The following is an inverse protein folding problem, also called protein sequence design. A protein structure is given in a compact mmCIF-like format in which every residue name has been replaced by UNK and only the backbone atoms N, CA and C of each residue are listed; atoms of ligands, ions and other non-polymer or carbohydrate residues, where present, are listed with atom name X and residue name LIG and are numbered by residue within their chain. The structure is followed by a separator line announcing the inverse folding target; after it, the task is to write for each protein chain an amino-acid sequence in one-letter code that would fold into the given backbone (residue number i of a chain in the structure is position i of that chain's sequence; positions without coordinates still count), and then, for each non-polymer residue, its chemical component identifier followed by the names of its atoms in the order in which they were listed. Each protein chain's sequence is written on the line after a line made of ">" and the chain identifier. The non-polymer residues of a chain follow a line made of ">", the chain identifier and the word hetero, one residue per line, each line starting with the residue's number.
data_IF_897896027556
#
_entry.id   IF_897896027556
#
_cell.length_a   1.000
_cell.length_b   1.000
_cell.length_c   1.000
_cell.angle_alpha   90.00
_cell.angle_beta   90.00
_cell.angle_gamma   90.00
#
_symmetry.space_group_name_H-M   'P 1'
#
loop_
_entity.id
_entity.type
_entity.pdbx_description
1 polymer ?
#
# COMPACT_ATOMS: atom_id res chain seq x y z
N UNK A 1 8.97 -36.47 -12.78
CA UNK A 1 8.23 -35.19 -11.64
C UNK A 1 7.80 -34.34 -12.90
N UNK A 2 6.97 -34.13 -13.27
CA UNK A 2 5.51 -33.89 -13.90
C UNK A 2 5.95 -32.06 -14.57
N UNK A 3 6.91 -31.75 -15.61
CA UNK A 3 6.97 -30.46 -16.24
C UNK A 3 5.14 -29.74 -16.87
N UNK A 4 4.52 -31.17 -16.85
CA UNK A 4 2.76 -30.97 -17.15
C UNK A 4 2.10 -30.18 -15.83
N UNK A 5 2.95 -30.79 -14.94
CA UNK A 5 2.22 -29.76 -13.51
C UNK A 5 2.17 -28.73 -13.03
N UNK A 6 3.23 -28.23 -13.39
CA UNK A 6 3.37 -26.50 -13.53
C UNK A 6 3.13 -25.67 -14.80
N UNK A 7 2.27 -26.24 -15.95
CA UNK A 7 1.67 -25.25 -17.11
C UNK A 7 0.59 -25.43 -16.37
N UNK A 8 -0.57 -26.17 -15.62
CA UNK A 8 -1.44 -25.65 -15.65
C UNK A 8 -1.77 -24.63 -13.83
N UNK A 9 -0.40 -24.80 -13.23
CA UNK A 9 -0.41 -24.04 -12.46
C UNK A 9 -1.23 -22.46 -11.70
N UNK A 10 -0.83 -21.61 -13.29
CA UNK A 10 -1.75 -20.29 -13.23
C UNK A 10 -2.15 -19.62 -14.55
N UNK A 11 -3.45 -20.81 -15.18
CA UNK A 11 -4.06 -19.98 -15.70
C UNK A 11 -4.48 -18.26 -15.33
N UNK A 12 -4.39 -18.45 -14.27
CA UNK A 12 -5.04 -16.66 -13.42
C UNK A 12 -3.94 -15.98 -13.78
N UNK A 13 -3.19 -16.24 -15.46
CA UNK A 13 -2.25 -15.10 -15.71
C UNK A 13 -2.29 -15.20 -16.87
N UNK A 14 -3.33 -15.40 -17.58
CA UNK A 14 -3.46 -15.20 -18.62
C UNK A 14 -4.97 -14.59 -19.02
N UNK A 15 -5.19 -14.11 -18.18
CA UNK A 15 -6.35 -13.34 -17.78
C UNK A 15 -5.99 -11.53 -17.95
N UNK A 16 -7.02 -10.76 -18.74
CA UNK A 16 -6.72 -9.44 -18.60
C UNK A 16 -6.01 -8.78 -17.65
N UNK A 17 -5.89 -7.51 -17.64
CA UNK A 17 -5.24 -6.84 -16.32
C UNK A 17 -6.31 -6.42 -15.57
N UNK A 18 -7.60 -6.56 -16.13
CA UNK A 18 -8.68 -6.15 -14.71
C UNK A 18 -9.20 -6.90 -14.32
N UNK A 19 -8.91 -8.15 -14.85
CA UNK A 19 -10.06 -9.66 -14.34
C UNK A 19 -8.59 -10.65 -13.49
N UNK A 20 -7.48 -10.32 -13.50
CA UNK A 20 -6.47 -9.90 -12.87
C UNK A 20 -6.70 -9.58 -11.79
N UNK A 21 -6.94 -8.23 -11.60
CA UNK A 21 -6.40 -7.47 -10.34
C UNK A 21 -8.16 -7.72 -9.77
N UNK A 22 -9.09 -8.02 -10.36
CA UNK A 22 -10.27 -8.66 -9.46
C UNK A 22 -9.72 -9.66 -8.92
N UNK A 23 -9.09 -10.89 -9.44
CA UNK A 23 -9.03 -12.47 -8.73
C UNK A 23 -8.05 -12.14 -7.63
N UNK A 24 -7.04 -11.25 -7.94
CA UNK A 24 -5.83 -10.41 -6.49
C UNK A 24 -6.80 -9.93 -5.34
N UNK A 25 -7.97 -9.14 -5.80
CA UNK A 25 -8.33 -8.52 -4.91
C UNK A 25 -9.39 -9.63 -3.83
N UNK A 26 -9.97 -10.78 -4.41
CA UNK A 26 -11.35 -11.54 -3.80
C UNK A 26 -10.17 -12.41 -3.16
N UNK A 27 -8.77 -12.36 -3.36
CA UNK A 27 -8.09 -13.38 -2.83
C UNK A 27 -7.33 -12.70 -1.25
N UNK A 28 -7.37 -11.47 -1.37
CA UNK A 28 -6.91 -10.50 -0.32
C UNK A 28 -8.50 -10.20 0.81
N UNK A 29 -9.46 -9.99 -0.43
CA UNK A 29 -10.82 -9.73 0.65
C UNK A 29 -10.66 -10.86 1.96
N UNK A 30 -10.87 -12.34 1.46
CA UNK A 30 -10.49 -13.54 2.10
C UNK A 30 -9.90 -13.59 3.25
N UNK A 31 -8.72 -13.23 2.86
CA UNK A 31 -6.95 -13.44 3.32
C UNK A 31 -6.54 -12.23 4.81
N UNK A 32 -6.75 -10.84 3.79
CA UNK A 32 -6.33 -9.81 4.72
C UNK A 32 -7.58 -9.65 5.54
N UNK A 33 -7.48 -10.39 6.64
CA UNK A 33 -8.49 -9.96 8.00
C UNK A 33 -8.17 -8.72 8.82
N UNK A 34 -9.17 -8.19 9.51
CA UNK A 34 -8.82 -7.03 10.17
C UNK A 34 -9.39 -5.51 9.73
N UNK A 35 -9.27 -4.87 11.01
CA UNK A 35 -9.41 -3.11 10.38
C UNK A 35 -8.39 -2.52 10.59
N UNK A 36 -7.92 -2.13 9.48
CA UNK A 36 -6.85 -1.58 8.99
C UNK A 36 -6.64 0.09 9.26
N UNK A 37 -7.81 -0.01 10.07
CA UNK A 37 -8.02 1.89 10.59
C UNK A 37 -7.69 1.35 12.05
N UNK A 38 -7.82 -0.06 12.40
CA UNK A 38 -7.44 -0.24 13.76
C UNK A 38 -5.58 -0.11 14.60
N UNK A 39 -5.94 0.89 15.50
CA UNK A 39 -4.46 0.87 16.31
C UNK A 39 -3.72 -0.35 17.17
N UNK A 40 -4.69 -1.40 17.18
CA UNK A 40 -4.39 -2.94 17.89
C UNK A 40 -3.21 -3.11 17.10
N UNK A 41 -2.89 -3.37 16.22
CA UNK A 41 -2.02 -3.94 15.01
C UNK A 41 -2.40 -5.20 14.10
N UNK A 42 -3.90 -5.42 14.79
CA UNK A 42 -4.22 -7.15 14.15
C UNK A 42 -4.22 -7.07 13.25
N UNK A 43 -4.62 -5.98 11.95
CA UNK A 43 -4.14 -6.29 10.39
C UNK A 43 -3.22 -6.45 9.69
N UNK A 44 -2.01 -5.28 10.71
CA UNK A 44 -0.55 -5.71 9.88
C UNK A 44 0.14 -7.67 10.45
N UNK A 45 -0.72 -8.06 12.08
CA UNK A 45 -0.78 -8.98 12.00
C UNK A 45 -0.97 -10.04 11.56
N UNK A 46 -1.95 -9.81 10.98
CA UNK A 46 -2.65 -10.83 10.51
C UNK A 46 -1.93 -10.70 8.51
N UNK A 47 -1.76 -9.92 7.77
CA UNK A 47 -1.44 -9.42 6.43
C UNK A 47 0.67 -10.17 7.08
N UNK A 48 1.05 -9.98 7.99
CA UNK A 48 2.47 -11.05 8.12
C UNK A 48 2.04 -12.50 7.72
N UNK A 49 1.15 -12.85 7.88
CA UNK A 49 1.48 -14.48 7.84
C UNK A 49 1.15 -14.66 6.32
N UNK A 50 0.74 -13.47 5.31
CA UNK A 50 0.53 -13.78 3.80
C UNK A 50 2.15 -14.34 3.16
N UNK A 51 1.83 -14.33 1.56
CA UNK A 51 3.22 -14.73 0.97
C UNK A 51 3.33 -13.12 0.81
N UNK A 52 4.94 -13.41 0.49
CA UNK A 52 5.33 -11.41 0.60
C UNK A 52 4.81 -10.76 -0.73
N UNK A 53 4.04 -11.31 -1.67
CA UNK A 53 3.36 -10.23 -2.74
C UNK A 53 2.02 -10.05 -2.00
N UNK A 54 1.38 -10.84 -1.64
CA UNK A 54 -0.18 -10.99 -1.09
C UNK A 54 0.12 -9.53 0.00
N UNK A 55 1.52 -9.90 0.80
CA UNK A 55 1.30 -8.68 1.93
C UNK A 55 1.55 -7.44 1.42
N UNK A 56 2.79 -7.29 0.25
CA UNK A 56 2.86 -6.41 -0.35
C UNK A 56 1.60 -5.61 -0.82
N UNK A 57 0.72 -6.07 -1.58
CA UNK A 57 -0.48 -5.76 -2.24
C UNK A 57 -1.69 -5.46 -0.93
N UNK A 58 -1.60 -6.29 -0.43
CA UNK A 58 -2.77 -5.64 0.90
C UNK A 58 -2.22 -4.79 1.72
N UNK A 59 -1.07 -4.44 2.29
CA UNK A 59 -0.32 -3.51 2.73
C UNK A 59 -0.64 -2.25 1.79
N UNK A 60 0.08 -2.27 0.70
CA UNK A 60 -0.22 -0.71 -0.21
C UNK A 60 -1.42 -0.71 -0.77
N UNK A 61 -2.75 -1.70 -0.75
CA UNK A 61 -4.27 -1.12 -1.16
C UNK A 61 -4.53 0.30 -0.13
N UNK A 62 -4.28 0.39 1.08
CA UNK A 62 -4.38 1.55 1.93
C UNK A 62 -3.71 2.80 1.49
N UNK A 63 -2.38 2.43 1.07
CA UNK A 63 -1.87 3.64 0.06
C UNK A 63 -2.37 3.79 -0.48
N UNK A 64 -2.79 3.33 -1.53
CA UNK A 64 -3.42 3.75 -2.97
C UNK A 64 -4.84 4.16 -2.67
N UNK A 65 -6.02 4.27 -1.90
CA UNK A 65 -6.72 4.52 -1.68
C UNK A 65 -6.68 5.99 -0.84
N UNK A 66 -5.79 6.53 0.06
CA UNK A 66 -5.20 7.30 0.65
C UNK A 66 -4.64 8.80 -0.65
N UNK A 67 -4.27 8.14 -1.83
CA UNK A 67 -3.47 8.59 -2.88
C UNK A 67 -4.82 9.05 -3.64
N UNK A 68 -5.85 8.12 -3.82
CA UNK A 68 -7.04 8.98 -4.84
C UNK A 68 -7.62 9.21 -4.46
N UNK A 69 -7.93 9.42 -3.21
CA UNK A 69 -9.05 10.37 -2.02
C UNK A 69 -8.62 11.47 -1.50
N UNK A 70 -7.36 11.36 -0.99
CA UNK A 70 -6.51 12.83 -0.28
C UNK A 70 -5.33 12.75 -0.75
N UNK A 71 -4.24 12.21 0.29
CA UNK A 71 -2.82 12.29 0.01
C UNK A 71 -2.18 11.57 0.87
N UNK A 72 -0.88 11.29 0.86
CA UNK A 72 0.43 10.89 1.37
C UNK A 72 0.57 11.12 2.84
N UNK A 73 0.49 12.63 2.62
CA UNK A 73 0.46 12.47 4.42
C UNK A 73 -0.83 12.50 5.43
N UNK A 74 -2.18 12.41 4.72
CA UNK A 74 -3.41 12.31 5.19
C UNK A 74 -3.57 10.87 5.39
N UNK A 75 -2.63 9.91 4.81
CA UNK A 75 -2.95 8.04 4.76
C UNK A 75 -1.98 8.09 6.60
N UNK A 76 -1.45 8.65 7.09
CA UNK A 76 -1.29 8.31 8.17
C UNK A 76 -1.69 8.81 9.72
N UNK A 77 -2.73 9.57 9.45
CA UNK A 77 -3.69 10.13 10.37
C UNK A 77 -5.10 8.79 10.37
N UNK A 78 -4.78 8.13 8.84
CA UNK A 78 -6.05 6.90 8.97
C UNK A 78 -5.12 5.05 9.40
N UNK A 79 -4.27 5.49 8.87
CA UNK A 79 -3.58 3.85 8.69
C UNK A 79 -2.17 4.11 9.40
N UNK A 80 -1.79 4.59 10.22
CA UNK A 80 -0.70 5.31 10.71
C UNK A 80 -0.04 4.13 12.03
N UNK A 81 -1.06 2.98 12.07
CA UNK A 81 -0.43 2.01 13.01
C UNK A 81 1.34 1.27 12.62
N UNK A 82 2.14 1.04 13.58
CA UNK A 82 3.31 1.31 12.75
C UNK A 82 3.60 0.03 12.06
N UNK A 83 3.10 -1.39 12.26
CA UNK A 83 2.96 -2.59 11.71
C UNK A 83 2.87 -2.38 10.48
N UNK A 84 1.62 -1.87 10.16
CA UNK A 84 1.03 -1.30 8.80
C UNK A 84 1.79 -0.39 8.22
N UNK A 85 2.77 0.99 8.52
CA UNK A 85 3.26 1.39 7.95
C UNK A 85 4.22 1.15 7.62
N UNK A 86 5.39 0.06 8.40
CA UNK A 86 6.21 -0.47 7.95
C UNK A 86 6.16 -1.76 6.93
N UNK A 87 5.27 -2.32 7.05
CA UNK A 87 4.38 -3.51 5.75
C UNK A 87 4.27 -2.64 4.57
N UNK A 88 3.68 -1.20 4.58
CA UNK A 88 3.48 -0.59 3.21
C UNK A 88 4.59 -0.08 2.62
N UNK A 89 5.55 -0.05 3.23
CA UNK A 89 7.28 0.58 2.92
C UNK A 89 7.52 -0.65 2.62
N UNK A 90 7.53 -1.77 3.02
CA UNK A 90 8.21 -2.43 3.19
C UNK A 90 7.97 -3.38 1.44
N UNK A 91 6.43 -3.34 1.19
CA UNK A 91 5.41 -3.68 0.33
C UNK A 91 5.79 -2.87 -1.10
N UNK A 92 5.98 -1.99 -1.22
CA UNK A 92 6.33 -0.87 -1.93
C UNK A 92 7.45 -0.82 -2.76
N UNK A 93 8.47 -1.18 -1.53
CA UNK A 93 10.02 -1.78 -2.29
C UNK A 93 9.90 -3.18 -3.05
N UNK A 94 9.04 -4.40 -2.58
CA UNK A 94 8.78 -5.64 -3.19
C UNK A 94 7.98 -5.54 -4.46
N UNK A 95 6.96 -4.17 -4.78
CA UNK A 95 6.93 -4.02 -5.93
C UNK A 95 7.59 -3.59 -6.90
N UNK A 96 9.02 -2.69 -6.70
CA UNK A 96 9.33 -2.37 -7.08
C UNK A 96 8.89 -0.98 -7.66
N UNK A 97 8.62 0.04 -6.82
CA UNK A 97 8.06 1.52 -6.55
C UNK A 97 8.61 1.96 -5.86
N UNK A 98 9.97 2.09 -6.09
CA UNK A 98 11.32 2.40 -5.04
C UNK A 98 11.30 4.17 -4.70
N UNK A 99 10.75 4.71 -5.57
CA UNK A 99 10.63 6.19 -5.84
C UNK A 99 9.53 6.54 -4.59
N UNK A 100 8.45 6.00 -5.17
CA UNK A 100 6.88 5.85 -4.25
C UNK A 100 7.48 6.10 -2.78
N UNK A 101 8.11 4.82 -2.59
CA UNK A 101 8.61 4.09 -1.09
C UNK A 101 9.87 5.38 -0.38
N UNK A 102 10.70 5.64 -1.30
CA UNK A 102 11.24 7.31 -0.86
C UNK A 102 10.48 8.30 -0.20
N UNK A 103 9.07 8.62 -0.93
CA UNK A 103 8.59 9.51 -0.91
C UNK A 103 7.83 9.27 0.64
N UNK A 104 7.27 8.07 0.92
CA UNK A 104 6.47 7.10 1.58
C UNK A 104 6.99 7.37 2.96
N UNK A 105 8.41 7.14 3.16
CA UNK A 105 9.37 7.06 4.38
C UNK A 105 9.74 8.44 4.68
N UNK A 106 9.80 9.46 4.21
CA UNK A 106 9.90 10.92 3.97
C UNK A 106 8.58 11.48 4.61
N UNK A 107 7.16 11.28 4.24
CA UNK A 107 6.12 11.58 4.61
C UNK A 107 5.64 10.99 5.78
N UNK A 108 6.51 9.38 6.08
CA UNK A 108 6.76 8.83 7.60
C UNK A 108 7.08 9.65 8.78
N UNK A 109 7.79 10.59 8.58
CA UNK A 109 9.11 10.74 9.10
C UNK A 109 9.06 12.41 9.21
N UNK A 110 8.17 12.68 8.80
CA UNK A 110 7.14 14.30 9.00
C UNK A 110 6.22 13.56 9.85
N UNK A 111 5.16 12.57 9.79
CA UNK A 111 3.73 12.71 10.31
C UNK A 111 3.84 12.28 11.42
N UNK A 112 4.99 10.53 11.72
CA UNK A 112 4.82 10.35 13.04
C UNK A 112 4.75 10.66 14.22
N UNK A 113 5.79 11.34 14.26
CA UNK A 113 6.27 12.07 15.22
C UNK A 113 5.24 13.24 15.90
N UNK A 114 5.03 14.25 14.44
CA UNK A 114 3.60 14.31 15.02
C UNK A 114 2.35 14.04 15.58
N UNK A 115 1.79 12.94 14.71
CA UNK A 115 0.82 12.32 15.29
C UNK A 115 1.11 11.65 16.82
N UNK A 116 2.05 11.24 17.20
CA UNK A 116 2.74 10.55 18.17
C UNK A 116 2.38 11.60 19.50
N UNK A 117 1.96 12.69 19.48
CA UNK A 117 1.50 13.76 20.70
C UNK A 117 0.40 14.46 20.39
N UNK A 118 -1.00 13.80 19.02
CA UNK A 118 -1.53 14.84 19.00
C UNK A 118 -2.75 13.08 19.02
N UNK A 119 -4.38 13.84 19.71
CA UNK A 119 -5.26 12.97 19.19
C UNK A 119 -6.15 13.41 18.52
N UNK A 120 -7.30 12.59 17.97
CA UNK A 120 -8.57 12.67 16.92
C UNK A 120 -8.92 14.56 17.27
N UNK A 121 -9.08 14.91 18.81
CA UNK A 121 -9.45 16.33 19.15
C UNK A 121 -8.34 17.13 19.03
N UNK A 122 -7.17 17.00 18.35
CA UNK A 122 -6.21 17.88 18.12
C UNK A 122 -6.12 18.24 16.52
N UNK A 123 -7.56 17.75 15.96
CA UNK A 123 -7.51 18.36 14.33
C UNK A 123 -7.09 17.03 13.29
N UNK A 124 -7.59 17.13 12.08
CA UNK A 124 -7.34 16.36 11.26
C UNK A 124 -5.49 16.74 10.72
N UNK A 125 -5.00 15.85 9.62
CA UNK A 125 -3.43 15.48 9.52
C UNK A 125 -3.12 17.33 9.31
N UNK A 126 -3.82 18.34 8.28
CA UNK A 126 -3.50 18.91 7.62
C UNK A 126 -3.67 19.89 8.89
N UNK A 127 -4.29 20.19 9.84
CA UNK A 127 -4.20 21.25 10.90
C UNK A 127 -3.45 20.80 11.44
N UNK A 128 -2.93 19.59 12.10
CA UNK A 128 -1.83 19.37 12.74
C UNK A 128 -0.22 19.69 11.67
N UNK A 129 -0.45 19.54 10.70
CA UNK A 129 0.72 19.98 9.63
C UNK A 129 1.04 21.59 10.25
N UNK A 130 -0.14 22.51 9.64
CA UNK A 130 -0.34 23.92 9.76
C UNK A 130 -0.08 24.63 11.44
N UNK A 131 -0.07 23.36 12.49
CA UNK A 131 0.01 24.36 14.00
C UNK A 131 1.31 23.90 14.07
N UNK A 132 1.95 23.18 13.21
CA UNK A 132 3.71 22.92 13.91
C UNK A 132 4.37 23.29 12.18
N UNK A 133 3.78 24.56 11.70
CA UNK A 133 4.56 25.30 10.87
C UNK A 133 4.89 24.48 9.74
N UNK A 134 4.33 23.32 9.21
CA UNK A 134 5.28 22.37 8.32
C UNK A 134 4.20 22.23 7.26
N UNK A 135 3.19 22.49 7.03
CA UNK A 135 2.10 22.64 6.36
C UNK A 135 2.82 22.42 4.73
N UNK A 136 4.22 23.40 4.51
CA UNK A 136 4.64 23.64 3.12
C UNK A 136 5.29 22.33 2.68
N UNK A 137 5.81 21.82 3.50
CA UNK A 137 6.47 20.96 3.83
C UNK A 137 5.90 19.24 3.37
N UNK A 138 4.39 19.21 4.14
CA UNK A 138 3.64 18.24 3.59
C UNK A 138 3.11 18.41 2.19
N UNK A 139 2.52 19.35 1.46
CA UNK A 139 2.06 19.85 0.28
C UNK A 139 3.28 19.03 -0.93
N UNK A 140 4.73 19.56 -0.33
CA UNK A 140 5.85 19.08 -1.23
C UNK A 140 5.46 17.69 -1.23
N UNK A 141 5.32 17.07 -0.35
CA UNK A 141 5.37 15.15 -0.26
C UNK A 141 3.74 15.40 -1.22
N UNK A 142 2.94 15.87 -0.72
CA UNK A 142 1.58 15.27 -1.35
C UNK A 142 1.84 15.33 -2.96
N UNK A 143 2.45 16.29 -3.35
CA UNK A 143 2.56 17.02 -4.83
C UNK A 143 3.40 15.70 -5.24
N UNK A 144 4.42 15.42 -4.71
CA UNK A 144 5.34 14.66 -5.07
C UNK A 144 5.00 13.04 -5.24
N UNK A 145 4.19 12.98 -4.62
CA UNK A 145 3.63 11.79 -4.37
C UNK A 145 2.32 11.63 -5.38
N UNK A 146 1.48 12.39 -5.65
CA UNK A 146 1.11 12.60 -6.81
C UNK A 146 1.12 12.74 -8.47
N UNK A 147 2.44 13.41 -8.59
CA UNK A 147 3.23 13.76 -9.84
C UNK A 147 3.78 11.76 -10.00
N UNK A 148 4.28 10.91 -8.74
CA UNK A 148 4.95 9.59 -9.12
C UNK A 148 4.18 9.21 -9.36
N UNK A 149 2.35 8.96 -8.69
CA UNK A 149 1.49 8.43 -9.29
C UNK A 149 1.06 8.19 -10.48
N UNK A 150 0.62 9.71 -11.23
CA UNK A 150 0.95 10.42 -12.88
C UNK A 150 1.55 9.70 -13.66
N UNK A 151 2.53 9.30 -13.11
CA UNK A 151 2.70 8.31 -14.19
C UNK A 151 2.73 7.19 -14.76
N UNK A 152 1.72 6.14 -14.04
CA UNK A 152 0.67 5.21 -14.56
C UNK A 152 0.10 5.80 -15.92
N UNK A 153 -0.06 5.00 -17.03
CA UNK A 153 -0.97 5.17 -18.05
C UNK A 153 -2.01 5.62 -18.28
N UNK A 154 -2.60 4.63 -17.45
CA UNK A 154 -4.27 4.63 -17.50
C UNK A 154 -4.70 4.49 -16.26
N UNK A 155 -4.46 3.78 -15.19
CA UNK A 155 -5.34 3.23 -13.98
C UNK A 155 -4.05 3.80 -12.64
N UNK A 156 -4.08 3.24 -11.78
CA UNK A 156 -3.17 3.22 -10.13
C UNK A 156 -2.22 2.73 -10.32
N UNK A 157 -1.00 3.53 -9.93
CA UNK A 157 0.46 3.15 -10.14
C UNK A 157 0.86 1.88 -9.62
N UNK A 158 -0.10 1.78 -7.94
CA UNK A 158 0.12 1.05 -7.44
C UNK A 158 -0.52 -0.73 -7.88
N UNK A 159 -1.86 -0.73 -8.99
CA UNK A 159 -2.62 -1.58 -9.05
C UNK A 159 -2.03 -2.04 -10.26
N UNK A 160 -1.14 -0.97 -11.28
CA UNK A 160 -0.70 -1.55 -12.36
C UNK A 160 0.81 -2.31 -11.70
N UNK A 161 1.43 -1.79 -10.34
CA UNK A 161 2.72 -2.73 -10.23
C UNK A 161 2.29 -4.48 -9.76
N UNK A 162 1.03 -4.10 -9.15
CA UNK A 162 0.21 -5.56 -8.58
C UNK A 162 0.36 -6.34 -9.78
N UNK A 163 -0.13 -6.08 -10.48
CA UNK A 163 -0.94 -7.08 -11.45
C UNK A 163 0.54 -7.54 -12.75
N UNK A 164 1.76 -6.49 -12.75
CA UNK A 164 3.19 -6.90 -13.40
C UNK A 164 3.74 -7.84 -11.90
N UNK A 165 3.70 -7.31 -11.16
CA UNK A 165 4.78 -8.26 -10.18
C UNK A 165 3.82 -9.63 -10.02
N UNK A 166 2.55 -9.89 -9.86
CA UNK A 166 2.09 -11.41 -10.30
C UNK A 166 2.23 -11.70 -11.35
N UNK A 167 2.55 -11.44 -12.47
CA UNK A 167 2.87 -12.71 -13.75
C UNK A 167 4.65 -12.69 -13.69
N UNK A 168 5.23 -11.76 -13.10
CA UNK A 168 6.70 -11.95 -13.01
C UNK A 168 6.85 -13.06 -11.67
N UNK A 169 5.99 -12.96 -10.68
CA UNK A 169 5.91 -13.84 -9.37
C UNK A 169 5.33 -14.51 -8.80
N UNK A 170 4.35 -15.16 -9.93
CA UNK A 170 2.90 -15.98 -9.47
C UNK A 170 3.03 -16.68 -8.07
N UNK A 171 4.50 -17.16 -7.89
CA UNK A 171 4.52 -18.17 -6.61
C UNK A 171 4.09 -17.34 -5.20
N UNK A 172 4.92 -15.85 -5.40
CA UNK A 172 4.77 -15.18 -4.28
C UNK A 172 3.10 -14.87 -4.27
N UNK A 173 2.14 -14.32 -5.32
CA UNK A 173 1.12 -14.36 -4.87
C UNK A 173 -0.24 -15.17 -5.28
N UNK A 174 0.00 -16.11 -5.46
CA UNK A 174 -0.73 -17.47 -6.27
C UNK A 174 -0.66 -18.49 -5.42
N UNK A 175 0.66 -19.16 -4.49
CA UNK A 175 0.93 -20.36 -4.23
C UNK A 175 0.73 -19.87 -2.68
N UNK A 176 -0.98 -20.51 -2.36
CA UNK A 176 -1.44 -19.97 -1.26
C UNK A 176 -2.34 -21.19 -0.50
#
# INVERSE_FOLDING_TARGET
>A
MDADSSRRTWQVLELSDADLLEAIQRILTERASGDPYGEDGAFAANIANLSPGLRAMAATHWLDISLALDSITWHFGNFGEPGLVAATEAGLRELGLHELAGCFAEARDLMIPLLSHCTEADGNPYDILNQSGLQERGKELDTRAEAIADLARDESLIYEAWIQYARQHPERVFDV
#
